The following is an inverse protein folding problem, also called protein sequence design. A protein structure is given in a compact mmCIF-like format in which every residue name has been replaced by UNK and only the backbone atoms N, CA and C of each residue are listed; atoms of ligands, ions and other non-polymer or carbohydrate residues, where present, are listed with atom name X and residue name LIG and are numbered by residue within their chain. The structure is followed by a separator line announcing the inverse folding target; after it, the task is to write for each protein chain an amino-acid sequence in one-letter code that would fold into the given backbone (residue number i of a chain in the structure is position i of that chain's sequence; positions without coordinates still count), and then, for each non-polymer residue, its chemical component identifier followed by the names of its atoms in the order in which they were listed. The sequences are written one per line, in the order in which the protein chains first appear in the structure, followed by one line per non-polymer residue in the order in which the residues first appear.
data_IF_682380295152
#
_entry.id   IF_682380295152
#
_cell.length_a   1.000
_cell.length_b   1.000
_cell.length_c   1.000
_cell.angle_alpha   90.00
_cell.angle_beta   90.00
_cell.angle_gamma   90.00
#
_symmetry.space_group_name_H-M   'P 1'
#
loop_
_entity.id
_entity.type
_entity.pdbx_description
1 polymer ?
#
# COMPACT_ATOMS: atom_id res chain seq x y z
N UNK A 1 -21.90 -20.06 8.19
CA UNK A 1 -22.63 -21.20 7.88
C UNK A 1 -22.72 -21.95 6.88
N UNK A 2 -22.80 -23.06 6.29
CA UNK A 2 -22.82 -23.67 4.72
C UNK A 2 -24.50 -23.77 5.09
N UNK A 3 -25.09 -23.09 3.95
CA UNK A 3 -26.34 -23.15 3.33
C UNK A 3 -26.72 -24.14 2.52
N UNK A 4 -27.15 -25.30 3.50
CA UNK A 4 -27.65 -26.40 2.41
C UNK A 4 -28.65 -26.34 1.59
N UNK A 5 -27.93 -26.64 -0.07
CA UNK A 5 -28.82 -26.80 -1.10
C UNK A 5 -29.77 -27.55 -0.86
N UNK A 6 -31.12 -26.87 -1.18
CA UNK A 6 -32.29 -28.11 -0.72
C UNK A 6 -32.82 -28.85 -1.77
N UNK A 7 -32.35 -30.24 -1.97
CA UNK A 7 -31.89 -31.33 -2.37
C UNK A 7 -32.94 -32.42 -2.73
N UNK A 8 -34.12 -32.18 -3.21
CA UNK A 8 -35.36 -33.36 -3.10
C UNK A 8 -34.87 -34.95 -3.81
N UNK A 9 -34.38 -35.33 -3.05
CA UNK A 9 -34.17 -36.97 -3.48
C UNK A 9 -35.13 -38.01 -3.72
N UNK A 10 -36.08 -37.54 -3.20
CA UNK A 10 -37.32 -38.51 -3.72
C UNK A 10 -37.59 -38.07 -5.39
N UNK A 11 -38.08 -36.73 -5.64
CA UNK A 11 -38.55 -36.43 -6.62
C UNK A 11 -37.03 -36.46 -7.98
N UNK A 12 -36.04 -36.85 -7.72
CA UNK A 12 -34.67 -36.81 -9.05
C UNK A 12 -35.15 -38.87 -8.62
N UNK A 13 -35.25 -39.40 -8.18
CA UNK A 13 -35.72 -41.01 -7.88
C UNK A 13 -36.56 -41.59 -8.54
N UNK A 14 -37.67 -40.79 -8.27
CA UNK A 14 -38.93 -41.10 -8.84
C UNK A 14 -38.52 -40.37 -10.60
N UNK A 15 -37.91 -39.25 -10.92
CA UNK A 15 -37.38 -38.96 -12.58
C UNK A 15 -37.08 -40.39 -12.94
N UNK A 16 -35.90 -40.52 -12.05
CA UNK A 16 -34.94 -41.93 -13.09
C UNK A 16 -35.50 -42.60 -13.33
N UNK A 17 -36.81 -43.41 -12.58
CA UNK A 17 -37.24 -44.46 -12.50
C UNK A 17 -38.45 -44.87 -13.64
N UNK A 18 -38.88 -43.33 -14.00
CA UNK A 18 -40.17 -43.01 -15.09
C UNK A 18 -38.41 -42.75 -16.31
N UNK A 19 -37.67 -42.46 -16.45
CA UNK A 19 -36.49 -42.59 -17.19
C UNK A 19 -35.70 -44.05 -17.44
N UNK A 20 -36.62 -45.20 -16.56
CA UNK A 20 -36.46 -46.75 -16.84
C UNK A 20 -35.25 -47.01 -16.02
N UNK A 21 -34.83 -46.72 -14.95
CA UNK A 21 -33.63 -46.94 -14.38
C UNK A 21 -34.75 -48.25 -13.22
N UNK A 22 -34.03 -48.99 -12.39
CA UNK A 22 -34.89 -50.25 -11.56
C UNK A 22 -34.61 -48.82 -10.00
N UNK A 23 -36.06 -49.37 -9.44
CA UNK A 23 -36.08 -48.54 -8.29
C UNK A 23 -35.10 -48.16 -7.63
N UNK A 24 -34.14 -49.75 -7.26
CA UNK A 24 -33.19 -49.57 -6.01
C UNK A 24 -32.13 -48.78 -6.67
N UNK A 25 -31.71 -48.60 -7.85
CA UNK A 25 -30.50 -47.65 -8.82
C UNK A 25 -31.28 -46.27 -8.93
N UNK A 26 -32.48 -45.77 -9.14
CA UNK A 26 -32.81 -44.84 -8.87
C UNK A 26 -32.57 -43.85 -7.51
N UNK A 27 -32.80 -44.52 -6.50
CA UNK A 27 -32.72 -44.33 -5.23
C UNK A 27 -31.24 -43.81 -4.74
N UNK A 28 -30.20 -45.00 -5.30
CA UNK A 28 -28.86 -44.95 -4.47
C UNK A 28 -28.21 -43.75 -5.53
N UNK A 29 -28.66 -43.67 -6.77
CA UNK A 29 -28.18 -42.36 -7.31
C UNK A 29 -28.36 -41.05 -6.59
N UNK A 30 -29.75 -41.45 -6.73
CA UNK A 30 -30.33 -39.79 -6.02
C UNK A 30 -29.78 -39.66 -4.67
N UNK A 31 -29.26 -40.71 -3.49
CA UNK A 31 -28.98 -40.29 -2.22
C UNK A 31 -27.41 -40.31 -2.56
N UNK A 32 -26.25 -40.91 -3.75
CA UNK A 32 -25.00 -40.31 -3.68
C UNK A 32 -25.09 -38.96 -4.06
N UNK A 33 -25.86 -38.56 -4.96
CA UNK A 33 -26.00 -36.73 -5.67
C UNK A 33 -26.43 -36.00 -4.31
N UNK A 34 -27.10 -36.20 -3.63
CA UNK A 34 -27.91 -35.30 -2.79
C UNK A 34 -26.55 -35.37 -1.87
N UNK A 35 -25.93 -36.23 -1.47
CA UNK A 35 -24.82 -36.56 -0.18
C UNK A 35 -23.36 -35.45 -1.26
N UNK A 36 -23.47 -35.90 -2.43
CA UNK A 36 -21.97 -34.97 -2.88
C UNK A 36 -22.36 -33.55 -3.38
N UNK A 37 -23.96 -33.03 -3.51
CA UNK A 37 -24.05 -31.64 -3.05
C UNK A 37 -24.49 -30.65 -1.76
N UNK A 38 -24.73 -31.80 -0.64
CA UNK A 38 -23.90 -31.68 0.88
C UNK A 38 -23.24 -31.20 1.02
N UNK A 39 -21.88 -31.70 0.65
CA UNK A 39 -20.56 -31.92 1.23
C UNK A 39 -19.42 -30.92 0.08
N UNK A 40 -20.45 -30.17 -0.41
CA UNK A 40 -19.69 -28.96 -1.36
C UNK A 40 -19.99 -27.57 -0.23
N UNK A 41 -18.76 -27.15 0.02
CA UNK A 41 -18.69 -25.72 0.87
C UNK A 41 -19.49 -24.72 -0.66
N UNK A 42 -20.12 -24.50 -1.14
CA UNK A 42 -20.61 -23.18 -2.21
C UNK A 42 -20.73 -21.51 -1.03
N UNK A 43 -19.93 -21.02 -1.88
CA UNK A 43 -20.05 -19.36 -1.17
C UNK A 43 -21.32 -18.87 -2.05
N UNK A 44 -21.67 -18.07 -1.16
CA UNK A 44 -23.34 -17.87 -1.57
C UNK A 44 -22.79 -16.17 -1.81
N UNK A 45 -23.85 -15.56 -2.72
CA UNK A 45 -24.13 -14.66 -3.40
C UNK A 45 -23.68 -13.74 -2.10
N UNK A 46 -24.15 -13.74 -0.76
CA UNK A 46 -23.92 -12.78 0.54
C UNK A 46 -22.77 -12.58 0.83
N UNK A 47 -21.96 -13.92 0.61
CA UNK A 47 -20.50 -14.19 0.98
C UNK A 47 -19.70 -13.44 0.02
N UNK A 48 -20.02 -13.41 -1.23
CA UNK A 48 -19.33 -13.10 -2.40
C UNK A 48 -19.61 -11.29 -1.88
N UNK A 49 -20.41 -10.78 -2.33
CA UNK A 49 -20.98 -9.80 -1.92
C UNK A 49 -20.27 -8.65 -0.43
N UNK A 50 -20.01 -9.96 0.88
CA UNK A 50 -19.24 -9.59 2.23
C UNK A 50 -17.91 -8.99 1.57
N UNK A 51 -17.21 -10.29 1.01
CA UNK A 51 -15.80 -10.40 0.70
C UNK A 51 -15.87 -8.84 -0.39
N UNK A 52 -16.46 -8.22 -1.27
CA UNK A 52 -16.44 -6.97 -2.32
C UNK A 52 -16.67 -6.00 -1.16
N UNK A 53 -17.29 -5.86 -0.09
CA UNK A 53 -17.34 -5.13 0.56
C UNK A 53 -16.27 -4.85 1.65
N UNK A 54 -15.48 -5.64 1.95
CA UNK A 54 -14.26 -5.68 3.05
C UNK A 54 -13.06 -5.48 1.91
N UNK A 55 -13.25 -5.83 0.51
CA UNK A 55 -12.07 -5.60 0.04
C UNK A 55 -12.12 -4.35 -0.63
N UNK A 56 -13.43 -3.50 -0.85
CA UNK A 56 -13.74 -2.10 -1.16
C UNK A 56 -13.29 -0.80 0.30
N UNK A 57 -13.04 -1.36 1.11
CA UNK A 57 -13.22 -0.69 3.05
C UNK A 57 -11.50 -0.87 2.54
N UNK A 58 -11.23 -1.88 2.59
CA UNK A 58 -9.67 -2.30 2.56
C UNK A 58 -8.53 -1.21 1.18
N UNK A 59 -9.65 -1.32 0.42
CA UNK A 59 -8.46 -0.10 -0.38
C UNK A 59 -8.78 1.01 -0.31
N UNK A 60 -10.02 1.56 0.41
CA UNK A 60 -9.94 2.88 1.05
C UNK A 60 -9.17 2.93 1.64
N UNK A 61 -8.90 2.17 2.96
CA UNK A 61 -7.84 2.60 4.12
C UNK A 61 -6.83 3.03 3.25
N UNK A 62 -5.99 1.59 2.54
CA UNK A 62 -4.70 1.52 1.90
C UNK A 62 -4.91 3.19 1.14
N UNK A 63 -5.65 3.40 0.48
CA UNK A 63 -5.33 4.98 -0.66
C UNK A 63 -5.05 5.98 0.51
N UNK A 64 -5.82 5.92 1.48
CA UNK A 64 -5.97 7.13 2.78
C UNK A 64 -4.65 7.15 2.97
N UNK A 65 -3.88 6.13 3.59
CA UNK A 65 -2.70 5.73 4.01
C UNK A 65 -1.29 6.40 2.93
N UNK A 66 -1.88 6.27 1.05
CA UNK A 66 -0.86 6.48 0.63
C UNK A 66 -1.20 7.34 0.77
N UNK A 67 -1.88 8.41 0.26
CA UNK A 67 -2.05 10.09 0.56
C UNK A 67 -1.45 10.54 1.27
N UNK A 68 -1.58 10.22 3.13
CA UNK A 68 -1.36 10.84 4.20
C UNK A 68 0.74 11.11 3.82
N UNK A 69 1.10 9.49 3.48
CA UNK A 69 2.25 8.96 3.27
C UNK A 69 3.37 10.27 2.16
N UNK A 70 2.62 9.89 1.18
CA UNK A 70 2.71 11.69 -0.30
C UNK A 70 2.94 12.78 0.60
N UNK A 71 1.96 13.01 1.45
CA UNK A 71 1.79 14.94 2.07
C UNK A 71 3.03 14.73 2.85
N UNK A 72 3.45 13.83 3.73
CA UNK A 72 4.60 13.60 4.90
C UNK A 72 5.62 13.89 3.99
N UNK A 73 5.57 13.00 2.52
CA UNK A 73 7.10 12.97 1.68
C UNK A 73 7.36 14.17 0.93
N UNK A 74 6.42 15.15 0.87
CA UNK A 74 6.08 16.62 -0.35
C UNK A 74 6.88 17.63 1.19
N UNK A 75 6.11 17.33 2.25
CA UNK A 75 6.59 18.29 3.65
C UNK A 75 8.00 18.43 3.59
N UNK A 76 8.22 17.54 4.02
CA UNK A 76 9.70 16.70 4.45
C UNK A 76 10.50 16.94 3.25
N UNK A 77 10.37 16.93 1.88
CA UNK A 77 11.27 17.40 1.16
C UNK A 77 11.03 18.91 0.79
N UNK A 78 10.24 19.41 1.11
CA UNK A 78 10.12 20.78 1.29
C UNK A 78 11.29 21.91 2.21
N UNK A 79 11.02 20.99 3.79
CA UNK A 79 11.83 21.22 4.63
C UNK A 79 13.09 21.17 4.54
N UNK A 80 13.80 19.87 4.14
CA UNK A 80 14.98 19.57 3.63
C UNK A 80 15.35 20.72 2.73
N UNK A 81 14.92 21.03 1.70
CA UNK A 81 15.21 21.61 0.38
C UNK A 81 15.52 23.40 1.32
N UNK A 82 14.50 23.82 2.01
CA UNK A 82 14.81 24.92 2.88
C UNK A 82 16.44 24.94 3.44
N UNK A 83 16.47 23.47 4.98
CA UNK A 83 17.46 23.60 5.45
C UNK A 83 19.04 23.76 4.41
N UNK A 84 18.89 22.71 3.48
CA UNK A 84 19.86 23.37 2.08
C UNK A 84 20.40 24.36 1.87
N UNK A 85 19.09 24.58 1.47
CA UNK A 85 19.34 26.46 1.18
C UNK A 85 19.82 27.34 2.61
N UNK A 86 19.62 27.47 3.30
CA UNK A 86 19.98 28.07 4.84
C UNK A 86 21.56 27.68 5.19
N UNK A 87 21.69 26.45 4.66
CA UNK A 87 22.99 25.75 5.06
C UNK A 87 24.03 26.84 4.09
N UNK A 88 23.60 26.73 2.49
CA UNK A 88 24.72 27.15 1.71
C UNK A 88 24.95 28.74 1.79
N UNK A 89 23.93 29.22 2.38
CA UNK A 89 23.84 30.94 3.23
C UNK A 89 24.50 31.04 3.66
N UNK A 90 24.72 30.48 4.96
CA UNK A 90 25.77 30.02 6.12
C UNK A 90 27.28 30.08 5.38
N UNK A 91 26.92 29.23 4.59
CA UNK A 91 28.59 28.42 3.69
C UNK A 91 29.14 29.72 3.27
N UNK A 92 28.67 30.26 2.31
CA UNK A 92 28.95 31.58 1.75
C UNK A 92 29.31 32.70 2.82
N UNK A 93 28.42 32.91 3.74
CA UNK A 93 28.71 33.69 4.71
C UNK A 93 29.76 33.77 5.40
N UNK A 94 30.49 32.84 5.58
CA UNK A 94 31.46 31.95 6.76
C UNK A 94 32.26 32.32 5.61
N UNK A 95 32.61 31.47 4.26
CA UNK A 95 33.77 31.65 3.74
C UNK A 95 34.11 33.28 3.24
N UNK A 96 32.85 33.81 2.76
CA UNK A 96 33.39 35.18 2.37
C UNK A 96 33.65 35.67 3.98
N UNK A 97 33.52 35.88 4.88
CA UNK A 97 34.02 36.48 6.24
C UNK A 97 35.58 35.97 6.38
N UNK A 98 35.80 34.56 5.95
CA UNK A 98 37.24 34.26 6.21
C UNK A 98 37.94 34.42 4.90
N UNK A 99 37.66 34.80 3.72
CA UNK A 99 37.96 35.55 2.20
C UNK A 99 38.58 36.73 3.14
N UNK A 100 37.74 37.91 3.26
CA UNK A 100 37.76 39.20 3.57
C UNK A 100 38.55 39.30 4.78
N UNK A 101 39.15 38.97 6.15
CA UNK A 101 39.68 38.35 7.25
C UNK A 101 41.16 38.33 6.53
N UNK A 102 41.31 37.05 5.78
CA UNK A 102 42.81 36.49 4.82
C UNK A 102 43.33 37.82 4.26
N UNK A 103 42.32 38.37 3.24
CA UNK A 103 43.10 39.98 2.31
C UNK A 103 43.45 41.04 3.50
N UNK A 104 42.54 41.14 4.42
CA UNK A 104 42.88 42.29 5.46
C UNK A 104 44.23 41.87 6.51
N UNK A 105 44.31 40.79 6.61
CA UNK A 105 45.69 40.76 7.14
C UNK A 105 46.88 40.56 5.96
N UNK A 106 46.64 40.11 4.70
CA UNK A 106 47.83 40.43 4.08
C UNK A 106 47.96 41.62 3.35
N UNK A 107 47.20 42.18 3.24
CA UNK A 107 47.52 44.02 3.28
C UNK A 107 47.85 44.41 4.15
N UNK A 108 47.57 44.22 5.48
CA UNK A 108 48.25 44.42 7.03
C UNK A 108 49.90 44.66 6.94
N UNK A 109 50.25 42.97 6.83
CA UNK A 109 51.48 42.76 6.57
C UNK A 109 52.33 43.27 5.78
N UNK A 110 51.84 43.61 4.05
CA UNK A 110 52.13 44.10 2.76
C UNK A 110 52.73 45.88 3.52
N UNK A 111 51.75 46.37 4.08
CA UNK A 111 51.79 47.67 4.23
C UNK A 111 52.73 48.18 5.15
N UNK A 112 53.25 47.39 6.43
CA UNK A 112 53.66 47.42 7.41
C UNK A 112 54.95 46.99 6.71
N UNK A 113 55.40 45.92 6.12
CA UNK A 113 56.32 45.67 5.03
C UNK A 113 57.16 46.64 4.21
N UNK A 114 56.19 47.41 3.74
CA UNK A 114 56.76 49.00 2.66
C UNK A 114 57.21 50.06 3.47
N UNK A 115 56.51 50.11 5.06
CA UNK A 115 57.26 51.45 5.67
C UNK A 115 58.08 51.04 6.40
N UNK A 116 58.64 49.71 6.52
CA UNK A 116 60.03 48.91 6.92
C UNK A 116 61.24 49.22 6.01
N UNK A 117 60.73 49.18 4.50
CA UNK A 117 62.16 49.51 3.64
C UNK A 117 62.05 50.89 3.17
N UNK A 118 60.99 51.87 3.55
CA UNK A 118 60.92 53.24 3.16
C UNK A 118 61.53 54.43 4.50
N UNK A 119 61.74 53.93 5.38
CA UNK A 119 62.89 54.47 6.79
C UNK A 119 63.91 54.11 6.75
#
# INVERSE_FOLDING_TARGET
MATAVAFDTLKLARKLEAAGFEHKQAADTAEALAEAMTTAEIATRADVREAQAATMAAIAEVKSALRESEQRQAAENVAIRSDMKAMELRLVIKLGVMLAAFFTMAAGTVAVAIRLLLH
#
